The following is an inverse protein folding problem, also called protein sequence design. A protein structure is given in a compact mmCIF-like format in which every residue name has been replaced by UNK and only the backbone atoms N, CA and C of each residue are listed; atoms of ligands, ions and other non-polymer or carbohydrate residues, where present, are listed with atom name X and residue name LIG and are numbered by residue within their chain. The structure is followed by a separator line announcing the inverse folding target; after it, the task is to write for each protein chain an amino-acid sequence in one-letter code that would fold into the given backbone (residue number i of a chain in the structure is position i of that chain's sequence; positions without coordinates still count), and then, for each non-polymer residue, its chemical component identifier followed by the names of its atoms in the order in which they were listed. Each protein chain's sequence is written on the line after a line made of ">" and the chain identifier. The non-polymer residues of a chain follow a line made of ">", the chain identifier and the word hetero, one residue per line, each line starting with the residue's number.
data_IF_131354209392
#
_entry.id   IF_131354209392
#
_cell.length_a   1.000
_cell.length_b   1.000
_cell.length_c   1.000
_cell.angle_alpha   90.00
_cell.angle_beta   90.00
_cell.angle_gamma   90.00
#
_symmetry.space_group_name_H-M   'P 1'
#
loop_
_entity.id
_entity.type
_entity.pdbx_description
1 polymer ?
#
# COMPACT_ATOMS: atom_id res chain seq x y z
N UNK A 1 62.41 3.83 -45.37
CA UNK A 1 62.94 4.51 -44.47
C UNK A 1 61.76 4.55 -43.67
N UNK A 2 61.30 3.50 -42.77
CA UNK A 2 60.22 3.28 -41.55
C UNK A 2 61.06 3.74 -40.16
N UNK A 3 60.88 5.14 -39.80
CA UNK A 3 61.33 5.69 -38.78
C UNK A 3 60.86 5.09 -37.48
N UNK A 4 61.51 4.34 -36.98
CA UNK A 4 61.20 3.43 -35.16
C UNK A 4 61.31 4.24 -34.69
N UNK A 5 60.06 5.21 -33.72
CA UNK A 5 59.86 6.10 -32.75
C UNK A 5 59.97 5.33 -31.24
N UNK A 6 60.77 5.03 -30.11
CA UNK A 6 61.03 4.44 -29.57
C UNK A 6 59.50 5.25 -28.32
N UNK A 7 58.61 4.74 -27.67
CA UNK A 7 58.03 5.69 -26.76
C UNK A 7 59.07 5.81 -25.39
N UNK A 8 59.04 7.15 -25.40
CA UNK A 8 59.89 7.43 -23.64
C UNK A 8 59.22 7.06 -23.01
N UNK A 9 59.44 6.19 -21.88
CA UNK A 9 58.41 6.19 -20.49
C UNK A 9 58.59 7.58 -20.04
N UNK A 10 57.87 8.36 -19.21
CA UNK A 10 57.73 9.34 -18.56
C UNK A 10 57.66 9.02 -16.99
N UNK A 11 59.01 8.95 -16.18
CA UNK A 11 59.24 8.84 -15.03
C UNK A 11 58.31 9.75 -14.21
N UNK A 12 57.03 9.28 -13.36
CA UNK A 12 56.65 10.05 -12.52
C UNK A 12 57.09 9.08 -11.02
N UNK A 13 56.82 10.12 -10.62
CA UNK A 13 57.27 9.66 -8.85
C UNK A 13 56.65 8.60 -7.91
N UNK A 14 57.27 7.51 -8.08
CA UNK A 14 56.60 6.24 -7.53
C UNK A 14 55.63 6.63 -6.08
N UNK A 15 55.50 8.01 -5.58
CA UNK A 15 55.71 7.99 -4.06
C UNK A 15 53.86 9.03 -4.71
N UNK A 16 53.74 9.40 -5.78
CA UNK A 16 52.25 9.56 -6.08
C UNK A 16 51.21 9.31 -6.56
N UNK A 17 52.19 7.87 -7.53
CA UNK A 17 51.16 6.83 -7.97
C UNK A 17 50.91 6.09 -7.21
N UNK A 18 51.58 6.13 -5.59
CA UNK A 18 51.44 5.17 -4.76
C UNK A 18 50.03 6.07 -3.55
N UNK A 19 50.14 7.29 -3.62
CA UNK A 19 49.10 8.15 -2.89
C UNK A 19 47.91 8.07 -3.55
N UNK A 20 47.91 7.71 -5.19
CA UNK A 20 46.51 8.10 -5.60
C UNK A 20 46.04 6.37 -5.81
N UNK A 21 46.78 5.50 -5.92
CA UNK A 21 46.58 3.88 -5.95
C UNK A 21 45.31 3.62 -4.82
N UNK A 22 46.63 4.14 -3.87
CA UNK A 22 45.89 4.08 -1.99
C UNK A 22 44.37 4.72 -1.91
N UNK A 23 44.49 6.11 -2.43
CA UNK A 23 43.15 6.44 -2.43
C UNK A 23 42.19 5.89 -3.36
N UNK A 24 42.09 5.32 -4.41
CA UNK A 24 41.57 4.39 -5.09
C UNK A 24 40.72 3.25 -4.54
N UNK A 25 41.48 2.26 -3.88
CA UNK A 25 41.61 1.41 -3.76
C UNK A 25 40.85 1.44 -2.05
N UNK A 26 40.85 2.67 -1.35
CA UNK A 26 40.07 2.89 0.01
C UNK A 26 38.60 3.60 -0.64
N UNK A 27 38.60 4.08 -2.00
CA UNK A 27 37.15 4.17 -2.59
C UNK A 27 35.96 3.49 -2.76
N UNK A 28 37.30 2.32 -3.68
CA UNK A 28 36.47 0.98 -4.50
C UNK A 28 36.26 0.14 -2.61
N UNK A 29 36.99 0.06 -2.08
CA UNK A 29 36.74 -0.52 -0.71
C UNK A 29 35.53 0.06 -0.14
N UNK A 30 35.33 1.18 0.03
CA UNK A 30 33.76 2.00 0.55
C UNK A 30 32.66 1.94 -0.02
N UNK A 31 32.89 1.54 -1.81
CA UNK A 31 31.99 1.07 -2.54
C UNK A 31 31.36 -0.19 -2.73
N UNK A 32 32.08 -1.31 -2.39
CA UNK A 32 31.23 -2.63 -2.25
C UNK A 32 31.11 -2.73 -0.68
N UNK A 33 31.46 -2.60 0.06
CA UNK A 33 31.18 -2.64 1.18
C UNK A 33 29.61 -1.56 1.29
N UNK A 34 28.84 -1.19 0.51
CA UNK A 34 27.93 -0.54 0.59
C UNK A 34 26.40 -1.48 -0.35
N UNK A 35 27.22 -2.11 -1.43
CA UNK A 35 26.73 -3.21 -2.04
C UNK A 35 26.24 -3.94 -1.41
N UNK A 36 26.21 -4.55 -0.03
CA UNK A 36 25.45 -6.03 0.74
C UNK A 36 24.52 -5.03 1.45
N UNK A 37 24.04 -4.21 1.65
CA UNK A 37 22.55 -3.63 1.96
C UNK A 37 21.68 -3.57 0.96
N UNK A 38 21.00 -4.43 0.51
CA UNK A 38 19.55 -4.07 -0.40
C UNK A 38 18.32 -2.98 0.00
N UNK A 39 19.18 -1.67 -0.37
CA UNK A 39 18.20 -0.71 -0.14
C UNK A 39 17.98 0.19 -1.54
N UNK A 40 16.26 0.29 -1.99
CA UNK A 40 15.69 1.00 -2.95
C UNK A 40 16.31 2.35 -3.33
N UNK A 41 16.24 2.90 -4.17
CA UNK A 41 16.93 4.03 -4.83
C UNK A 41 16.40 5.42 -4.49
N UNK A 42 17.40 6.74 -4.00
CA UNK A 42 16.79 7.20 -4.04
C UNK A 42 17.56 8.71 -3.41
N UNK A 43 17.95 9.30 -4.71
CA UNK A 43 18.31 10.81 -4.99
C UNK A 43 19.92 11.30 -4.02
N UNK A 44 20.56 10.74 -3.05
CA UNK A 44 21.74 10.83 -2.52
C UNK A 44 23.03 10.66 -3.33
N UNK A 45 23.06 9.84 -4.12
CA UNK A 45 23.77 9.64 -5.08
C UNK A 45 24.51 10.51 -6.05
N UNK A 46 23.81 11.01 -6.73
CA UNK A 46 24.13 11.88 -8.06
C UNK A 46 24.99 13.20 -7.21
N UNK A 47 24.52 13.72 -5.94
CA UNK A 47 25.63 14.62 -5.64
C UNK A 47 27.18 13.90 -5.33
N UNK A 48 27.10 12.63 -4.94
CA UNK A 48 28.40 12.15 -4.47
C UNK A 48 29.06 11.66 -5.76
N UNK A 49 28.40 11.95 -6.64
CA UNK A 49 28.96 11.25 -8.48
C UNK A 49 29.35 12.50 -8.91
N UNK A 50 28.69 13.20 -8.77
CA UNK A 50 29.04 14.90 -9.35
C UNK A 50 30.21 15.74 -9.04
N UNK A 51 30.62 15.31 -7.45
CA UNK A 51 31.52 15.63 -6.60
C UNK A 51 32.75 15.04 -6.88
N UNK A 52 32.65 13.66 -7.18
CA UNK A 52 33.83 13.10 -7.97
C UNK A 52 33.92 13.15 -9.42
N UNK A 53 32.74 13.24 -10.54
CA UNK A 53 33.45 13.88 -11.64
C UNK A 53 34.32 15.70 -11.57
N UNK A 54 33.59 16.14 -11.00
CA UNK A 54 34.81 17.67 -10.71
C UNK A 54 35.47 17.47 -10.10
N UNK A 55 36.25 16.16 -9.17
CA UNK A 55 37.49 15.88 -8.52
C UNK A 55 38.34 15.38 -9.60
N UNK A 56 37.95 14.37 -10.15
CA UNK A 56 38.18 14.11 -11.52
C UNK A 56 38.34 14.99 -13.06
N UNK A 57 38.20 16.07 -13.19
CA UNK A 57 38.22 17.11 -13.97
C UNK A 57 39.01 18.35 -13.56
N UNK A 58 39.00 18.41 -11.91
CA UNK A 58 40.10 19.28 -11.80
C UNK A 58 41.70 18.47 -11.45
N UNK A 59 41.85 17.40 -11.35
CA UNK A 59 42.82 16.18 -11.20
C UNK A 59 43.47 15.92 -12.49
N UNK A 60 42.94 16.35 -13.64
CA UNK A 60 43.19 16.09 -15.21
C UNK A 60 43.37 17.25 -16.03
N UNK A 61 43.59 18.64 -15.24
CA UNK A 61 44.29 19.55 -16.03
C UNK A 61 45.67 19.32 -16.50
N UNK A 62 45.76 19.24 -17.44
CA UNK A 62 47.42 19.82 -18.46
C UNK A 62 48.49 20.71 -17.87
N UNK A 63 49.34 20.43 -17.34
CA UNK A 63 50.08 21.10 -16.92
C UNK A 63 50.86 21.76 -17.86
N UNK A 64 50.97 23.31 -17.92
CA UNK A 64 51.38 24.23 -19.31
C UNK A 64 53.07 23.50 -19.43
N UNK A 65 53.37 23.60 -21.01
CA UNK A 65 54.16 23.17 -21.39
C UNK A 65 55.27 24.20 -21.66
N UNK A 66 56.49 24.51 -20.92
CA UNK A 66 57.28 25.45 -20.81
C UNK A 66 58.10 25.53 -22.15
N UNK A 67 58.14 26.21 -23.64
CA UNK A 67 59.58 26.49 -24.36
C UNK A 67 60.21 27.06 -23.35
N UNK A 68 61.80 26.46 -23.85
CA UNK A 68 62.90 26.82 -23.52
C UNK A 68 63.32 27.63 -24.66
N UNK A 69 63.64 29.10 -24.87
CA UNK A 69 64.78 29.55 -25.41
C UNK A 69 65.63 30.07 -24.69
N UNK A 70 67.11 29.97 -25.87
CA UNK A 70 68.36 29.97 -24.96
C UNK A 70 68.91 31.51 -24.91
N UNK A 71 69.47 31.57 -23.74
CA UNK A 71 70.71 32.63 -23.45
C UNK A 71 70.46 34.10 -22.82
N UNK A 72 71.48 34.25 -21.43
CA UNK A 72 72.24 35.41 -21.23
C UNK A 72 71.33 36.12 -20.15
N UNK A 73 71.58 36.34 -18.84
CA UNK A 73 72.66 37.40 -18.03
C UNK A 73 71.21 37.43 -16.90
N UNK A 74 72.15 36.24 -15.49
CA UNK A 74 72.38 36.93 -14.51
C UNK A 74 71.04 37.69 -13.79
N UNK A 75 70.45 37.22 -13.15
CA UNK A 75 69.78 37.47 -11.87
C UNK A 75 69.17 36.14 -10.84
N UNK A 76 69.85 37.05 -9.52
CA UNK A 76 70.09 35.63 -8.39
C UNK A 76 68.75 34.38 -8.16
N UNK A 77 69.04 33.85 -7.84
CA UNK A 77 67.69 32.32 -7.42
C UNK A 77 68.08 31.68 -5.77
N UNK A 78 67.68 33.22 -5.46
CA UNK A 78 66.69 32.87 -4.05
C UNK A 78 65.75 33.40 -3.77
N UNK A 79 65.12 33.13 -2.63
CA UNK A 79 63.92 33.55 -2.45
C UNK A 79 62.60 33.87 -2.47
N UNK A 80 61.73 33.31 -3.46
CA UNK A 80 60.30 32.73 -3.53
C UNK A 80 60.17 32.06 -4.11
N UNK A 81 60.55 30.91 -3.89
CA UNK A 81 60.52 29.30 -3.50
C UNK A 81 59.97 28.61 -2.22
N UNK A 82 60.15 29.41 -1.00
CA UNK A 82 59.58 28.87 0.07
C UNK A 82 58.42 28.80 0.68
N UNK A 83 57.67 30.14 -0.08
CA UNK A 83 56.09 30.06 0.38
C UNK A 83 55.04 29.41 0.01
N UNK A 84 55.61 28.87 -1.02
CA UNK A 84 54.74 28.21 -2.46
C UNK A 84 53.99 26.58 -1.15
N UNK A 85 55.37 26.23 -0.90
CA UNK A 85 54.83 24.65 -0.14
C UNK A 85 54.03 24.93 0.86
N UNK A 86 54.09 26.12 1.44
CA UNK A 86 53.42 26.55 2.71
C UNK A 86 52.51 26.77 2.60
N UNK A 87 51.78 27.66 1.92
CA UNK A 87 50.40 28.14 1.44
C UNK A 87 49.78 26.39 0.72
N UNK A 88 50.22 25.72 0.08
CA UNK A 88 50.24 24.53 -0.29
C UNK A 88 49.50 23.47 1.52
N UNK A 89 50.44 23.46 2.17
CA UNK A 89 50.25 22.70 3.15
C UNK A 89 49.11 23.51 4.07
N UNK A 90 49.04 24.68 4.40
CA UNK A 90 47.61 25.19 4.76
C UNK A 90 46.27 25.31 4.45
N UNK A 91 46.40 25.24 2.84
CA UNK A 91 45.43 24.93 2.24
C UNK A 91 44.77 23.62 2.06
N UNK A 92 45.73 22.41 2.01
CA UNK A 92 45.64 21.45 2.76
C UNK A 92 44.89 21.22 4.28
N UNK A 93 45.36 21.62 5.18
CA UNK A 93 44.85 21.40 6.25
C UNK A 93 43.47 22.30 6.17
N UNK A 94 43.19 23.33 5.87
CA UNK A 94 41.56 24.00 5.44
C UNK A 94 41.12 23.16 4.84
N UNK A 95 41.43 22.73 3.91
CA UNK A 95 40.33 21.59 2.74
C UNK A 95 39.94 20.31 4.10
N UNK A 96 40.87 19.60 4.91
CA UNK A 96 40.55 19.04 6.22
C UNK A 96 39.92 19.30 6.77
N UNK A 97 40.00 20.42 7.78
CA UNK A 97 38.87 20.98 8.72
C UNK A 97 37.72 21.42 7.97
N UNK A 98 37.62 21.94 6.57
CA UNK A 98 36.51 22.54 6.59
C UNK A 98 35.18 21.12 5.82
N UNK A 99 36.30 20.31 5.39
CA UNK A 99 35.77 18.79 5.29
C UNK A 99 35.20 18.05 6.79
N UNK A 100 35.70 18.34 7.63
CA UNK A 100 35.19 18.17 9.07
C UNK A 100 34.26 19.00 9.63
N UNK A 101 33.97 19.74 9.24
CA UNK A 101 33.29 20.86 9.24
C UNK A 101 31.60 20.86 9.02
N UNK A 102 32.03 20.56 7.40
CA UNK A 102 30.66 20.23 7.03
C UNK A 102 30.09 18.66 7.24
N UNK A 103 31.13 17.78 7.78
CA UNK A 103 30.45 16.38 8.45
C UNK A 103 29.68 17.12 9.78
N UNK A 104 30.04 17.61 10.44
CA UNK A 104 29.22 17.80 12.00
C UNK A 104 27.89 18.40 11.61
N UNK A 105 27.61 18.70 10.78
CA UNK A 105 26.05 19.20 10.21
C UNK A 105 25.06 18.13 9.47
N UNK A 106 24.14 17.91 10.96
CA UNK A 106 23.32 16.79 10.16
C UNK A 106 21.94 17.59 10.20
N UNK A 107 21.22 17.32 8.92
CA UNK A 107 19.41 17.75 8.84
C UNK A 107 18.49 16.70 8.51
N UNK A 108 17.55 16.66 9.54
CA UNK A 108 16.06 15.72 9.58
C UNK A 108 15.41 16.75 8.99
N UNK A 109 14.99 15.82 8.03
CA UNK A 109 13.44 16.12 7.71
C UNK A 109 12.29 16.21 8.47
N UNK A 110 11.07 16.65 8.84
CA UNK A 110 10.13 16.68 9.66
C UNK A 110 9.92 15.18 10.15
N UNK A 111 9.59 14.47 9.31
CA UNK A 111 9.08 12.78 9.24
C UNK A 111 10.49 11.78 9.57
N UNK A 112 11.46 12.70 9.91
CA UNK A 112 12.71 11.60 10.00
C UNK A 112 13.17 12.18 11.38
N UNK A 113 13.42 11.23 12.41
CA UNK A 113 14.21 10.73 13.66
C UNK A 113 15.75 10.44 13.73
N UNK A 114 16.40 11.12 13.98
CA UNK A 114 17.66 10.66 13.81
C UNK A 114 18.43 9.60 15.22
N UNK A 115 18.37 8.75 15.27
CA UNK A 115 18.83 8.10 16.53
C UNK A 115 20.56 8.23 16.67
N UNK A 116 21.27 8.41 17.46
CA UNK A 116 22.51 8.37 17.91
C UNK A 116 22.78 7.49 18.82
N UNK A 117 23.85 6.73 18.13
CA UNK A 117 25.17 6.01 18.90
C UNK A 117 26.16 6.68 19.01
N UNK A 118 26.92 6.89 20.07
CA UNK A 118 27.95 7.62 20.86
C UNK A 118 28.96 6.17 21.51
N UNK A 119 29.85 6.35 20.60
CA UNK A 119 30.83 5.04 20.23
C UNK A 119 29.91 3.45 21.35
N UNK A 120 29.07 3.43 20.24
CA UNK A 120 28.07 2.41 20.93
C UNK A 120 26.87 2.33 21.76
N UNK A 121 27.23 3.39 22.94
CA UNK A 121 26.05 3.72 23.69
C UNK A 121 24.83 4.60 22.81
N UNK A 122 23.32 4.14 23.15
CA UNK A 122 22.19 4.50 22.90
C UNK A 122 22.09 5.98 23.25
N UNK A 123 22.80 7.29 22.63
CA UNK A 123 22.08 8.60 22.64
C UNK A 123 20.74 9.30 22.40
N UNK A 124 20.34 9.95 22.78
CA UNK A 124 19.02 10.80 22.90
C UNK A 124 18.56 11.08 21.14
N UNK A 125 17.01 10.21 21.30
CA UNK A 125 16.75 10.84 19.46
C UNK A 125 16.45 12.27 19.40
N UNK A 126 16.98 12.84 18.55
CA UNK A 126 16.74 14.03 17.84
C UNK A 126 15.49 14.10 17.09
N UNK A 127 14.86 15.46 17.12
CA UNK A 127 13.57 15.26 16.30
C UNK A 127 14.41 16.03 14.84
N UNK A 128 13.30 16.60 14.20
CA UNK A 128 13.07 17.30 12.74
C UNK A 128 14.37 18.79 13.22
N UNK A 129 14.70 18.84 12.03
CA UNK A 129 15.50 20.01 11.96
C UNK A 129 17.04 19.52 12.33
N UNK A 130 17.87 20.64 12.22
CA UNK A 130 19.72 21.09 12.31
C UNK A 130 20.25 20.10 13.71
N UNK A 131 21.29 19.01 13.46
CA UNK A 131 21.28 18.60 15.06
C UNK A 131 23.08 18.77 14.49
N UNK A 132 24.18 18.81 15.76
CA UNK A 132 25.26 18.59 15.88
C UNK A 132 25.67 17.46 16.25
N UNK A 133 26.43 17.06 15.23
CA UNK A 133 27.23 15.70 15.51
C UNK A 133 29.05 16.10 15.00
N UNK A 134 29.55 14.75 16.35
CA UNK A 134 30.84 14.57 16.09
C UNK A 134 31.41 13.96 15.21
N UNK A 135 31.73 14.00 14.19
CA UNK A 135 32.12 12.95 13.02
C UNK A 135 33.55 12.13 13.66
N UNK A 136 33.13 10.77 12.87
CA UNK A 136 33.51 9.52 14.07
C UNK A 136 33.14 9.11 14.93
N UNK A 137 32.88 9.86 15.93
CA UNK A 137 32.29 8.83 17.57
C UNK A 137 31.08 9.40 16.66
N UNK A 138 30.13 9.62 16.20
CA UNK A 138 28.64 9.49 16.28
C UNK A 138 28.27 8.91 15.42
N UNK A 139 27.60 7.40 15.35
CA UNK A 139 26.50 7.23 14.23
C UNK A 139 25.66 7.55 14.47
N UNK A 140 24.69 7.73 12.91
CA UNK A 140 23.24 8.41 12.86
C UNK A 140 22.27 7.21 12.24
N UNK A 141 21.37 6.45 12.96
CA UNK A 141 20.16 5.86 12.16
C UNK A 141 19.52 6.83 11.66
N UNK A 142 19.00 7.01 10.69
CA UNK A 142 17.40 7.63 10.81
C UNK A 142 16.19 6.40 10.32
N UNK A 143 15.15 7.18 10.88
CA UNK A 143 13.95 6.34 10.90
C UNK A 143 12.87 6.92 10.49
N UNK A 144 12.15 6.96 9.39
CA UNK A 144 10.61 7.32 8.97
C UNK A 144 9.87 7.37 10.40
N UNK A 145 8.79 8.31 10.55
CA UNK A 145 7.63 7.82 11.55
C UNK A 145 6.36 8.23 10.52
N UNK A 146 6.29 8.24 9.15
CA UNK A 146 5.37 7.87 8.79
C UNK A 146 4.58 6.80 8.26
N UNK A 147 3.20 6.83 8.47
CA UNK A 147 2.44 5.19 7.91
C UNK A 147 3.26 4.81 6.54
N UNK A 148 3.88 3.25 7.27
CA UNK A 148 4.12 2.84 5.67
C UNK A 148 3.38 1.83 5.32
N UNK A 149 2.34 1.61 4.13
CA UNK A 149 1.66 0.36 3.70
C UNK A 149 2.68 -0.90 3.10
N UNK A 150 2.71 -2.03 3.75
CA UNK A 150 3.17 -3.17 3.46
C UNK A 150 2.25 -4.06 2.96
N UNK A 151 1.67 -4.58 1.83
CA UNK A 151 1.81 -6.19 1.53
C UNK A 151 1.96 -6.80 1.53
N UNK A 152 1.21 -7.58 2.39
CA UNK A 152 1.72 -9.47 2.75
C UNK A 152 1.52 -9.90 1.75
N UNK A 153 2.79 -11.59 1.59
CA UNK A 153 3.01 -12.66 0.68
C UNK A 153 1.29 -13.09 1.13
N UNK A 154 0.56 -13.81 -0.04
CA UNK A 154 -0.46 -14.97 -0.21
C UNK A 154 0.19 -15.68 0.53
N UNK A 155 -0.90 -16.70 1.66
CA UNK A 155 -0.48 -17.33 2.67
C UNK A 155 -1.88 -18.16 2.20
N UNK A 156 -1.47 -19.92 1.78
CA UNK A 156 -1.95 -20.95 2.14
C UNK A 156 -2.33 -21.84 3.23
N UNK A 157 -4.19 -21.39 3.81
CA UNK A 157 -3.96 -22.25 5.21
C UNK A 157 -5.88 -22.52 5.10
N UNK A 158 -5.90 -23.26 6.30
CA UNK A 158 -6.99 -24.11 6.75
C UNK A 158 -7.72 -23.30 7.82
N UNK A 159 -9.09 -22.68 7.50
CA UNK A 159 -9.58 -22.47 8.80
C UNK A 159 -10.34 -23.65 9.29
N UNK A 160 -11.13 -23.11 10.43
CA UNK A 160 -11.57 -24.02 11.55
C UNK A 160 -12.78 -25.00 10.89
N UNK A 161 -13.44 -24.84 9.77
CA UNK A 161 -14.31 -25.86 8.86
C UNK A 161 -13.75 -26.30 8.10
N UNK A 162 -11.87 -26.70 8.35
CA UNK A 162 -11.29 -27.44 7.64
C UNK A 162 -11.55 -27.31 5.70
N UNK A 163 -11.73 -25.88 5.95
CA UNK A 163 -11.60 -25.46 4.21
C UNK A 163 -10.31 -24.70 4.14
N UNK A 164 -9.90 -25.23 2.86
CA UNK A 164 -8.28 -24.19 2.36
C UNK A 164 -8.90 -22.89 2.03
N UNK A 165 -7.85 -21.87 2.44
CA UNK A 165 -8.48 -21.06 1.29
C UNK A 165 -6.90 -19.81 1.36
N UNK A 166 -6.55 -19.45 0.34
CA UNK A 166 -5.10 -18.62 0.15
C UNK A 166 -5.94 -17.15 0.70
N UNK A 167 -5.44 -16.44 1.78
CA UNK A 167 -5.61 -15.07 1.69
C UNK A 167 -4.49 -13.97 1.63
N UNK A 168 -4.73 -12.91 1.46
CA UNK A 168 -3.55 -11.52 1.34
C UNK A 168 -4.31 -10.40 2.50
N UNK A 169 -3.61 -9.89 2.69
CA UNK A 169 -3.91 -8.47 3.81
C UNK A 169 -3.13 -7.57 3.34
N UNK A 170 -3.10 -6.89 3.83
CA UNK A 170 -2.41 -4.97 3.74
C UNK A 170 -2.20 -4.76 5.17
N UNK A 171 -0.93 -4.20 5.42
CA UNK A 171 -0.55 -3.53 6.73
C UNK A 171 0.10 -1.99 6.59
N UNK A 172 -0.92 -1.42 7.96
CA UNK A 172 -0.39 -0.11 8.03
C UNK A 172 0.34 -0.12 9.40
N UNK A 173 1.55 0.48 9.16
CA UNK A 173 2.08 0.84 10.43
C UNK A 173 3.24 1.85 10.49
N UNK A 174 3.89 2.73 11.77
CA UNK A 174 4.38 3.97 11.75
C UNK A 174 5.34 3.06 13.11
N UNK A 175 6.51 4.10 13.03
CA UNK A 175 7.81 4.01 13.95
C UNK A 175 7.03 5.37 15.21
N UNK A 176 6.55 4.71 16.18
CA UNK A 176 6.52 5.90 17.55
C UNK A 176 7.86 6.19 18.14
N UNK A 177 8.13 5.00 18.34
CA UNK A 177 10.12 5.18 19.37
C UNK A 177 10.53 4.52 18.37
N UNK A 178 11.55 5.44 17.73
CA UNK A 178 12.87 5.46 16.90
C UNK A 178 14.06 4.60 17.49
N UNK A 179 13.58 5.12 19.16
CA UNK A 179 15.35 4.13 19.30
C UNK A 179 14.97 2.68 19.99
N UNK A 180 13.40 2.99 20.34
CA UNK A 180 13.04 1.29 20.81
C UNK A 180 13.50 0.30 19.28
N UNK A 181 12.79 1.06 18.29
CA UNK A 181 12.80 0.55 16.46
C UNK A 181 13.96 -0.26 16.17
N UNK A 182 15.22 0.35 16.55
CA UNK A 182 16.51 0.24 16.28
C UNK A 182 17.14 -0.34 17.18
N UNK A 183 16.95 -0.48 18.27
CA UNK A 183 17.42 -1.34 19.37
C UNK A 183 17.16 -2.80 19.72
N UNK A 184 15.51 -2.90 19.42
CA UNK A 184 14.87 -3.85 20.03
C UNK A 184 14.81 -5.01 19.09
N UNK A 185 14.85 -5.12 17.90
CA UNK A 185 15.10 -5.70 16.69
C UNK A 185 15.91 -5.00 15.38
N UNK A 186 16.78 -6.26 15.52
CA UNK A 186 17.46 -6.17 13.98
C UNK A 186 16.84 -5.83 12.31
N UNK A 187 16.05 -5.97 12.05
CA UNK A 187 14.98 -5.74 11.26
C UNK A 187 13.67 -5.87 11.56
N UNK A 188 13.09 -4.68 12.18
CA UNK A 188 11.72 -4.38 12.38
C UNK A 188 10.96 -4.59 11.27
N UNK A 189 11.02 -4.00 10.11
CA UNK A 189 9.78 -4.29 8.90
C UNK A 189 9.87 -5.81 8.80
N UNK A 190 11.03 -6.69 8.40
CA UNK A 190 10.72 -8.12 8.53
C UNK A 190 10.50 -8.53 9.34
N UNK A 191 11.25 -8.39 10.98
CA UNK A 191 9.84 -8.90 11.77
C UNK A 191 8.43 -8.69 12.10
N UNK A 192 7.53 -7.62 11.62
CA UNK A 192 6.36 -7.19 11.60
C UNK A 192 6.10 -7.96 10.76
N UNK A 193 6.24 -8.03 9.33
CA UNK A 193 5.92 -8.86 8.04
C UNK A 193 5.81 -10.16 8.89
N UNK A 194 6.57 -11.02 9.27
CA UNK A 194 6.67 -12.27 9.72
C UNK A 194 5.53 -12.71 11.02
N UNK A 195 5.95 -11.58 11.69
CA UNK A 195 4.43 -11.41 13.11
C UNK A 195 2.84 -11.44 12.40
N UNK A 196 3.06 -10.28 11.47
CA UNK A 196 1.88 -10.30 10.67
C UNK A 196 1.35 -11.73 10.39
N UNK A 197 2.13 -12.19 8.98
CA UNK A 197 1.65 -13.34 8.39
C UNK A 197 2.00 -14.71 9.61
N UNK A 198 2.29 -15.02 11.18
CA UNK A 198 1.84 -15.68 11.93
C UNK A 198 0.50 -15.50 12.73
N UNK A 199 0.17 -14.12 12.95
CA UNK A 199 -0.92 -13.49 13.49
C UNK A 199 -2.14 -13.77 12.75
N UNK A 200 -1.82 -13.73 11.05
CA UNK A 200 -3.04 -13.69 9.69
C UNK A 200 -3.25 -15.60 10.06
N UNK A 201 -2.08 -16.37 9.67
CA UNK A 201 -2.11 -18.14 9.82
C UNK A 201 -3.15 -18.64 11.37
N UNK A 202 -2.67 -17.97 12.71
CA UNK A 202 -3.67 -18.24 13.70
C UNK A 202 -5.29 -17.53 13.82
N UNK A 203 -5.04 -16.35 13.10
CA UNK A 203 -6.35 -15.70 13.25
C UNK A 203 -7.71 -16.47 12.07
N UNK A 204 -6.75 -17.15 11.16
CA UNK A 204 -7.81 -17.85 9.99
C UNK A 204 -7.77 -19.05 10.88
N UNK A 205 -7.28 -19.65 11.41
CA UNK A 205 -7.36 -20.68 11.79
C UNK A 205 -8.51 -21.17 12.59
N UNK A 206 -8.54 -19.71 13.51
CA UNK A 206 -9.65 -19.60 14.86
C UNK A 206 -11.14 -19.31 14.28
N UNK A 207 -11.26 -18.82 13.01
CA UNK A 207 -12.16 -18.53 12.34
C UNK A 207 -12.69 -19.52 11.40
N UNK A 208 -14.69 -19.21 11.23
CA UNK A 208 -15.07 -20.25 10.28
C UNK A 208 -15.25 -19.27 8.81
N UNK A 209 -15.26 -20.16 7.72
CA UNK A 209 -15.74 -19.64 6.48
C UNK A 209 -16.33 -18.49 6.18
N UNK A 210 -17.48 -18.72 6.74
CA UNK A 210 -18.89 -17.78 6.52
C UNK A 210 -17.97 -16.42 7.41
N UNK A 211 -17.86 -16.62 8.36
CA UNK A 211 -17.01 -15.65 9.45
C UNK A 211 -16.20 -14.48 8.25
N UNK A 212 -15.00 -14.83 7.27
CA UNK A 212 -14.62 -14.26 7.02
C UNK A 212 -14.96 -13.46 5.78
N UNK A 213 -16.31 -14.16 4.91
CA UNK A 213 -16.84 -14.06 3.73
C UNK A 213 -17.60 -13.00 4.70
N UNK A 214 -18.28 -12.92 5.84
CA UNK A 214 -19.71 -11.96 6.29
C UNK A 214 -19.02 -10.48 6.66
N UNK A 215 -17.83 -11.28 8.23
CA UNK A 215 -17.70 -10.51 9.57
C UNK A 215 -15.92 -9.76 9.46
N UNK A 216 -15.82 -9.57 8.24
CA UNK A 216 -14.02 -9.34 8.37
C UNK A 216 -14.02 -8.06 9.22
N UNK A 217 -14.77 -7.21 9.54
CA UNK A 217 -14.50 -6.38 10.73
C UNK A 217 -13.73 -6.62 12.26
N UNK A 218 -14.11 -8.44 12.81
CA UNK A 218 -14.15 -8.72 13.70
C UNK A 218 -12.98 -9.60 13.26
N UNK A 219 -12.85 -9.89 12.37
CA UNK A 219 -11.47 -10.70 12.24
C UNK A 219 -10.25 -10.15 12.01
N UNK A 220 -10.43 -8.90 11.40
CA UNK A 220 -9.34 -7.67 11.52
C UNK A 220 -8.99 -6.75 12.97
N UNK A 221 -10.26 -6.66 13.59
CA UNK A 221 -9.91 -6.00 15.07
C UNK A 221 -9.02 -7.15 15.72
N UNK A 222 -9.39 -8.48 15.42
CA UNK A 222 -8.66 -9.81 16.44
C UNK A 222 -7.41 -9.55 16.35
N UNK A 223 -7.22 -9.81 14.81
CA UNK A 223 -5.65 -9.60 14.52
C UNK A 223 -4.69 -8.31 14.87
N UNK A 224 -5.46 -7.14 14.33
CA UNK A 224 -5.23 -5.82 15.57
C UNK A 224 -4.58 -5.74 17.10
N UNK A 225 -5.48 -6.35 17.92
CA UNK A 225 -5.01 -7.08 19.27
C UNK A 225 -3.97 -7.95 19.66
N UNK A 226 -3.73 -8.98 18.72
CA UNK A 226 -2.79 -10.05 18.60
C UNK A 226 -1.59 -9.37 18.13
N UNK A 227 -1.27 -8.64 16.78
CA UNK A 227 -0.01 -8.08 16.57
C UNK A 227 0.25 -6.91 17.21
N UNK A 228 -0.63 -6.03 17.89
CA UNK A 228 -0.35 -4.57 19.09
C UNK A 228 0.48 -5.04 19.68
N UNK A 229 0.61 -6.18 20.26
CA UNK A 229 0.97 -6.86 21.98
C UNK A 229 2.36 -7.15 21.54
N UNK A 230 2.46 -7.46 19.98
CA UNK A 230 4.09 -8.07 19.78
C UNK A 230 4.97 -6.24 18.71
N UNK A 231 3.99 -5.71 18.89
CA UNK A 231 4.44 -4.64 17.98
C UNK A 231 5.12 -3.33 18.79
N UNK A 232 4.17 -3.50 19.75
CA UNK A 232 4.24 -2.56 21.38
C UNK A 232 5.64 -2.71 22.05
N UNK A 233 6.33 -3.47 21.87
CA UNK A 233 7.30 -4.26 22.45
C UNK A 233 9.05 -3.79 21.47
N UNK A 234 8.38 -3.70 20.13
CA UNK A 234 9.39 -3.16 18.81
C UNK A 234 9.78 -1.68 19.48
N UNK A 235 9.04 -0.85 19.80
CA UNK A 235 8.26 0.74 19.29
C UNK A 235 7.61 1.17 18.33
N UNK A 236 7.22 -0.20 17.58
CA UNK A 236 5.96 0.22 16.18
C UNK A 236 4.34 0.46 16.55
N UNK A 237 4.12 1.24 15.63
CA UNK A 237 2.06 0.75 16.43
C UNK A 237 1.75 1.01 14.96
N UNK A 238 0.52 -0.50 14.83
CA UNK A 238 0.07 -0.74 13.59
C UNK A 238 -1.44 0.23 13.61
N UNK A 239 -1.29 1.01 12.30
CA UNK A 239 -2.72 1.70 12.74
C UNK A 239 -3.88 0.88 12.28
N UNK A 240 -3.72 0.08 11.13
CA UNK A 240 -4.65 -1.22 10.92
C UNK A 240 -4.22 -2.26 9.92
N UNK A 241 -4.66 -3.24 10.07
CA UNK A 241 -4.51 -4.65 9.39
C UNK A 241 -5.87 -4.77 8.82
N UNK A 242 -5.65 -5.27 7.63
CA UNK A 242 -7.41 -5.16 6.46
C UNK A 242 -7.20 -6.66 5.36
N UNK A 243 -7.54 -7.82 6.17
CA UNK A 243 -7.90 -8.89 4.54
C UNK A 243 -8.64 -8.68 3.38
N UNK A 244 -7.56 -8.07 2.42
CA UNK A 244 -8.09 -7.56 1.05
C UNK A 244 -8.59 -9.15 0.59
N UNK A 245 -8.19 -10.29 0.21
CA UNK A 245 -8.90 -11.11 -1.00
C UNK A 245 -8.44 -12.68 -0.01
N UNK A 246 -9.93 -13.61 -0.06
CA UNK A 246 -9.89 -14.44 0.18
C UNK A 246 -10.11 -15.91 -0.83
N UNK A 247 -9.04 -16.74 -1.39
CA UNK A 247 -9.69 -17.20 -2.57
C UNK A 247 -9.88 -19.02 -2.27
N UNK A 248 -10.99 -19.28 -2.23
CA UNK A 248 -11.73 -20.69 -2.42
C UNK A 248 -11.36 -21.21 -3.33
N UNK A 249 -11.43 -23.20 -2.79
CA UNK A 249 -10.82 -23.84 -4.22
C UNK A 249 -12.23 -23.53 -5.21
N UNK A 250 -12.51 -23.87 -6.36
CA UNK A 250 -13.30 -23.75 -7.19
C UNK A 250 -14.39 -24.81 -7.28
N UNK A 251 -14.15 -25.99 -6.47
CA UNK A 251 -15.12 -26.95 -6.18
C UNK A 251 -15.76 -26.74 -5.19
N UNK A 252 -15.49 -25.70 -3.96
CA UNK A 252 -15.87 -25.49 -2.94
C UNK A 252 -17.19 -24.35 -3.46
N UNK A 253 -16.43 -23.41 -3.93
CA UNK A 253 -16.66 -21.97 -4.59
C UNK A 253 -18.60 -22.58 -5.23
N UNK A 254 -18.21 -23.68 -6.06
CA UNK A 254 -19.42 -23.89 -6.67
C UNK A 254 -20.64 -24.86 -5.96
N UNK A 255 -20.22 -25.32 -5.18
CA UNK A 255 -20.87 -26.13 -3.67
C UNK A 255 -21.79 -24.94 -3.20
N UNK A 256 -21.01 -24.18 -2.71
CA UNK A 256 -21.89 -23.02 -1.66
C UNK A 256 -22.62 -22.14 -2.42
N UNK A 257 -22.08 -21.74 -3.81
CA UNK A 257 -23.40 -21.14 -4.73
C UNK A 257 -24.47 -21.75 -5.14
N UNK A 258 -24.62 -23.17 -4.93
CA UNK A 258 -25.48 -24.00 -5.22
C UNK A 258 -26.73 -24.29 -4.04
N UNK A 259 -25.77 -23.81 -3.01
CA UNK A 259 -26.62 -24.16 -1.36
C UNK A 259 -27.16 -22.91 -1.30
N UNK A 260 -26.35 -22.01 -2.09
CA UNK A 260 -27.29 -20.61 -1.87
C UNK A 260 -28.40 -20.17 -2.76
N UNK A 261 -28.36 -20.75 -3.59
CA UNK A 261 -29.31 -20.75 -4.89
C UNK A 261 -30.47 -21.43 -4.37
N UNK A 262 -30.59 -22.79 -3.88
CA UNK A 262 -31.85 -23.50 -2.96
C UNK A 262 -32.26 -22.58 -1.93
N UNK A 263 -31.44 -22.50 -0.76
CA UNK A 263 -32.02 -21.11 0.18
C UNK A 263 -32.68 -20.12 -0.31
N UNK A 264 -32.11 -19.71 -1.48
CA UNK A 264 -33.27 -18.22 -1.86
C UNK A 264 -33.78 -19.01 -2.45
N UNK A 265 -34.04 -19.75 -3.85
CA UNK A 265 -35.27 -20.26 -4.18
C UNK A 265 -36.10 -20.68 -3.16
N UNK A 266 -36.06 -21.65 -2.23
CA UNK A 266 -36.28 -21.82 -0.74
C UNK A 266 -37.69 -20.64 -0.26
N UNK A 267 -36.54 -19.69 -0.06
CA UNK A 267 -36.86 -18.38 0.62
C UNK A 267 -38.15 -17.59 0.06
N UNK A 268 -37.34 -17.53 -1.90
CA UNK A 268 -38.69 -16.58 -2.64
C UNK A 268 -40.08 -18.07 -2.62
N UNK A 269 -40.34 -18.79 -2.24
CA UNK A 269 -41.22 -19.62 -2.61
C UNK A 269 -42.20 -19.37 -1.30
N UNK A 270 -41.52 -19.34 -0.41
CA UNK A 270 -42.05 -18.96 1.33
C UNK A 270 -42.99 -17.61 1.09
N UNK A 271 -41.68 -16.32 0.52
CA UNK A 271 -42.53 -15.11 0.32
C UNK A 271 -43.62 -14.85 -0.65
N UNK A 272 -43.78 -16.25 -1.45
CA UNK A 272 -44.55 -15.83 -2.54
C UNK A 272 -45.91 -16.48 -2.03
N UNK A 273 -45.82 -17.77 -0.93
CA UNK A 273 -46.77 -18.01 -0.66
C UNK A 273 -47.71 -17.55 0.72
N UNK A 274 -46.60 -16.89 1.40
CA UNK A 274 -47.05 -15.89 2.15
C UNK A 274 -47.85 -14.26 1.90
N UNK A 275 -47.31 -13.95 0.48
CA UNK A 275 -47.76 -13.09 0.21
C UNK A 275 -48.92 -12.98 -0.78
N UNK A 276 -49.37 -14.36 -1.53
CA UNK A 276 -50.68 -14.76 -1.96
C UNK A 276 -51.60 -15.08 -0.97
N UNK A 277 -51.16 -15.77 0.41
CA UNK A 277 -52.35 -15.93 1.20
C UNK A 277 -52.49 -14.30 2.21
N UNK A 278 -51.33 -13.42 1.96
CA UNK A 278 -52.09 -12.15 2.33
C UNK A 278 -52.87 -11.24 1.29
N UNK A 279 -52.42 -11.80 -0.21
CA UNK A 279 -53.49 -10.95 -0.83
C UNK A 279 -54.67 -11.94 -1.28
N UNK A 280 -54.95 -13.03 -0.49
CA UNK A 280 -56.00 -13.80 -0.90
C UNK A 280 -57.16 -13.46 0.59
N UNK A 281 -56.59 -12.43 1.64
CA UNK A 281 -57.22 -12.61 2.75
C UNK A 281 -57.46 -10.92 2.59
N UNK A 282 -57.25 -9.73 2.36
CA UNK A 282 -57.46 -9.13 1.78
C UNK A 282 -58.62 -8.57 0.63
N UNK A 283 -58.52 -9.74 -0.57
CA UNK A 283 -59.42 -9.80 -1.24
C UNK A 283 -60.91 -10.25 -0.66
N UNK A 284 -60.79 -11.21 0.20
CA UNK A 284 -61.70 -11.44 0.86
C UNK A 284 -62.37 -10.60 1.77
N UNK A 285 -62.04 -9.83 2.39
CA UNK A 285 -62.21 -8.78 3.15
C UNK A 285 -63.03 -7.55 2.50
N UNK A 286 -62.42 -7.22 1.11
CA UNK A 286 -62.69 -6.55 0.19
C UNK A 286 -64.03 -7.14 -0.32
N UNK A 287 -64.03 -7.93 -0.80
CA UNK A 287 -65.34 -8.79 -1.17
C UNK A 287 -66.39 -8.31 -0.21
N UNK A 288 -66.05 -8.97 0.84
CA UNK A 288 -67.42 -8.73 2.38
C UNK A 288 -67.37 -7.13 2.04
N UNK A 289 -66.57 -6.43 2.28
CA UNK A 289 -67.06 -5.37 2.31
C UNK A 289 -68.00 -4.55 0.64
N UNK A 290 -67.51 -5.07 -0.35
CA UNK A 290 -68.14 -4.31 -1.22
C UNK A 290 -69.71 -5.45 -1.24
N UNK A 291 -69.61 -6.07 -0.73
CA UNK A 291 -71.06 -6.97 -0.61
C UNK A 291 -72.53 -5.78 0.30
N UNK A 292 -71.64 -5.77 1.58
CA UNK A 292 -72.16 -4.80 2.20
C UNK A 292 -72.95 -3.37 1.63
N UNK A 293 -72.79 -3.31 0.34
CA UNK A 293 -73.06 -1.59 -0.14
C UNK A 293 -73.54 -2.45 -2.09
N UNK A 294 -74.83 -2.62 -2.48
CA UNK A 294 -74.90 -2.81 -3.12
C UNK A 294 -74.78 -2.09 -4.95
N UNK A 295 -74.23 -0.62 -4.51
CA UNK A 295 -73.49 -0.04 -5.37
C UNK A 295 -72.13 -0.24 -5.70
N UNK A 296 -71.27 -0.61 -4.94
CA UNK A 296 -69.69 -0.92 -4.78
C UNK A 296 -69.55 -1.53 -5.93
N UNK A 297 -70.15 -2.86 -6.46
CA UNK A 297 -69.70 -4.19 -7.16
C UNK A 297 -70.37 -2.85 -8.40
N UNK A 298 -71.31 -2.60 -8.54
CA UNK A 298 -71.37 -1.54 -10.49
C UNK A 298 -69.84 -0.27 -10.28
N UNK A 299 -69.37 0.66 -9.23
CA UNK A 299 -68.51 0.75 -9.35
C UNK A 299 -67.48 0.19 -9.73
N UNK A 300 -66.95 -0.84 -9.28
CA UNK A 300 -65.64 -2.11 -9.35
C UNK A 300 -65.90 -2.63 -10.98
N UNK A 301 -66.96 -2.87 -11.38
CA UNK A 301 -67.55 -3.20 -12.56
C UNK A 301 -66.85 -2.21 -13.61
N UNK A 302 -67.00 -0.95 -13.60
CA UNK A 302 -67.00 0.62 -14.74
C UNK A 302 -65.64 0.27 -14.37
N UNK A 303 -64.81 0.33 -13.15
CA UNK A 303 -63.30 0.40 -13.29
C UNK A 303 -62.34 -0.52 -13.92
N UNK A 304 -63.23 -1.88 -13.92
CA UNK A 304 -62.41 -2.97 -14.40
C UNK A 304 -62.72 -2.16 -16.20
N UNK A 305 -64.05 -2.27 -15.94
CA UNK A 305 -63.97 -1.35 -17.94
C UNK A 305 -62.81 -0.22 -18.32
N UNK A 306 -62.76 0.39 -17.40
CA UNK A 306 -61.34 1.63 -17.91
C UNK A 306 -60.38 1.09 -17.44
N UNK A 307 -59.87 -0.23 -16.93
CA UNK A 307 -58.28 -0.43 -16.88
C UNK A 307 -57.79 -1.44 -17.97
N UNK A 308 -59.35 -2.46 -18.06
CA UNK A 308 -59.01 -3.05 -19.70
C UNK A 308 -59.17 -2.07 -20.93
N UNK A 309 -60.01 -1.15 -20.74
CA UNK A 309 -59.86 0.17 -21.96
C UNK A 309 -58.57 0.74 -22.12
N UNK A 310 -57.55 0.88 -20.91
CA UNK A 310 -56.43 1.51 -21.27
C UNK A 310 -55.16 0.31 -21.66
N UNK A 311 -55.24 -0.87 -21.64
CA UNK A 311 -54.17 -1.64 -21.25
C UNK A 311 -54.29 -2.43 -22.93
N UNK A 312 -55.70 -2.69 -23.69
CA UNK A 312 -55.72 -2.79 -24.96
C UNK A 312 -57.21 -2.13 -25.18
N UNK A 313 -56.75 -1.94 -26.76
CA UNK A 313 -57.37 -1.11 -27.48
C UNK A 313 -58.07 -2.05 -28.33
N UNK A 314 -59.21 -3.15 -28.15
CA UNK A 314 -59.77 -3.81 -28.43
C UNK A 314 -61.32 -3.71 -28.27
N UNK A 315 -62.25 -4.09 -28.87
CA UNK A 315 -63.66 -3.48 -29.31
C UNK A 315 -64.57 -4.27 -28.00
N UNK A 316 -64.82 -3.39 -26.88
CA UNK A 316 -65.50 -3.90 -26.07
C UNK A 316 -66.68 -4.39 -26.33
N UNK A 317 -67.34 -5.60 -26.52
CA UNK A 317 -68.36 -5.80 -26.40
C UNK A 317 -69.21 -5.96 -25.18
N UNK A 318 -69.90 -5.25 -25.14
CA UNK A 318 -70.36 -4.85 -23.75
C UNK A 318 -71.36 -5.98 -23.40
N UNK A 319 -71.61 -6.80 -22.53
CA UNK A 319 -72.50 -7.83 -22.56
C UNK A 319 -73.67 -7.61 -21.34
N UNK A 320 -74.68 -7.86 -22.54
CA UNK A 320 -76.13 -6.74 -21.91
C UNK A 320 -76.41 -6.97 -20.34
N UNK A 321 -76.49 -6.43 -19.48
CA UNK A 321 -76.95 -6.63 -18.40
C UNK A 321 -77.97 -8.12 -17.91
N UNK A 322 -77.39 -8.80 -16.89
CA UNK A 322 -78.09 -9.62 -17.02
C UNK A 322 -80.20 -9.52 -16.43
N UNK A 323 -79.82 -8.45 -16.20
CA UNK A 323 -81.24 -8.59 -15.17
C UNK A 323 -82.28 -7.90 -16.33
N UNK A 324 -81.60 -7.75 -17.59
CA UNK A 324 -82.61 -6.98 -18.98
C UNK A 324 -82.69 -8.79 -19.32
N UNK A 325 -81.80 -9.98 -18.98
CA UNK A 325 -82.60 -10.84 -19.32
C UNK A 325 -83.33 -11.53 -18.58
N UNK A 326 -82.99 -11.62 -17.59
CA UNK A 326 -84.01 -12.39 -15.96
C UNK A 326 -85.85 -10.90 -16.90
N UNK A 327 -85.53 -9.91 -16.79
CA UNK A 327 -86.87 -9.13 -17.38
C UNK A 327 -87.51 -9.51 -18.36
N UNK A 328 -86.65 -9.80 -19.40
CA UNK A 328 -87.22 -10.76 -20.44
C UNK A 328 -87.81 -11.81 -20.45
N UNK A 329 -86.78 -12.93 -19.79
CA UNK A 329 -87.54 -14.15 -19.55
C UNK A 329 -88.61 -13.79 -18.70
N UNK A 330 -89.30 -12.84 -17.77
CA UNK A 330 -90.49 -12.73 -17.19
C UNK A 330 -91.39 -12.34 -18.15
N UNK A 331 -91.40 -11.39 -19.16
CA UNK A 331 -92.23 -10.64 -19.85
C UNK A 331 -92.38 -11.95 -21.08
N UNK A 332 -91.65 -12.70 -21.38
CA UNK A 332 -91.72 -13.88 -22.33
C UNK A 332 -92.13 -15.15 -21.67
N UNK A 333 -92.78 -14.84 -20.41
CA UNK A 333 -93.51 -16.37 -20.06
C UNK A 333 -92.71 -17.46 -19.67
N UNK A 334 -91.58 -17.42 -20.05
CA UNK A 334 -90.90 -19.27 -19.58
C UNK A 334 -90.66 -18.67 -17.90
N UNK A 335 -91.74 -19.68 -17.22
CA UNK A 335 -91.20 -20.28 -16.11
C UNK A 335 -89.66 -21.20 -15.90
N UNK A 336 -88.59 -19.95 -15.17
CA UNK A 336 -87.35 -20.54 -14.72
C UNK A 336 -87.97 -21.69 -13.83
N UNK A 337 -88.29 -22.72 -14.09
CA UNK A 337 -88.11 -23.85 -13.16
C UNK A 337 -87.15 -23.72 -12.24
N UNK A 338 -87.16 -23.86 -10.81
CA UNK A 338 -86.50 -23.91 -10.32
C UNK A 338 -85.23 -25.25 -10.37
N UNK A 339 -83.83 -24.98 -10.90
CA UNK A 339 -82.94 -25.96 -10.35
C UNK A 339 -82.39 -25.61 -9.49
N UNK A 340 -82.74 -26.54 -8.17
CA UNK A 340 -81.75 -26.98 -6.83
C UNK A 340 -80.22 -26.98 -7.56
#
# INVERSE_FOLDING_TARGET
>A
MRCHVRGQQSDLDPFIEGLVAASEAHAQAWFDMDVAHDKPFGKTDNAAREWLTVCKRLLAAPVPRVQRGPMLLSLPPHRLWGHGMDYAIVAAIAAVVMGLALKTLGINQEYERAVLFRLGRLGTTKGPGWYWLIPFVDRVVKVDTRTITVQLETQETITRDGVAVKVNAVLWYRAVDPARVVTAVESWRSAIIQAAETGMRDAIGQSDLDQMLKDRVAINKRLLELLSTAAERWGIEIDAVEIKDVDIPEQMQRAIAREAEAIREKRARIIKAEGENEAAQKLAEAAAMIATAPGALELRRLQTLTEIGVEHNSTIIAMLPVELLHAAGRIAGLSTGSAE
#
